data_IF_725850685674
#
_entry.id   IF_725850685674
#
_cell.length_a   1.000
_cell.length_b   1.000
_cell.length_c   1.000
_cell.angle_alpha   90.00
_cell.angle_beta   90.00
_cell.angle_gamma   90.00
#
_symmetry.space_group_name_H-M   'P 1'
#
loop_
_entity.id
_entity.type
_entity.pdbx_description
1 polymer ?
#
# COMPACT_ATOMS: atom_id res chain seq x y z
N UNK A 1 -2.42 -13.12 -4.38
CA UNK A 1 -3.03 -12.20 -3.83
C UNK A 1 -2.81 -12.03 -2.10
N UNK A 2 -2.86 -13.45 -1.67
CA UNK A 2 -2.71 -12.88 0.15
C UNK A 2 -1.17 -12.80 0.47
N UNK A 3 -0.17 -13.41 -0.92
CA UNK A 3 1.33 -12.79 0.03
C UNK A 3 1.45 -11.70 -0.36
N UNK A 4 0.64 -10.58 -1.42
CA UNK A 4 1.23 -9.22 -1.69
C UNK A 4 0.68 -8.49 -0.28
N UNK A 5 -0.84 -8.59 -0.28
CA UNK A 5 -1.38 -7.74 1.24
C UNK A 5 -0.80 -8.02 1.98
N UNK A 6 0.00 -9.54 2.47
CA UNK A 6 0.20 -9.68 3.99
C UNK A 6 1.82 -9.08 3.51
N UNK A 7 2.61 -8.64 2.28
CA UNK A 7 3.98 -7.76 2.66
C UNK A 7 3.58 -6.96 2.71
N UNK A 8 2.68 -5.70 2.08
CA UNK A 8 1.89 -4.34 2.28
C UNK A 8 2.49 -4.68 3.53
N UNK A 9 1.51 -4.95 4.48
CA UNK A 9 0.97 -4.87 6.04
C UNK A 9 2.34 -5.34 7.10
N UNK A 10 3.02 -5.82 6.24
CA UNK A 10 4.51 -6.13 7.02
C UNK A 10 5.11 -5.30 6.97
N UNK A 11 5.53 -4.71 5.53
CA UNK A 11 6.01 -3.39 5.89
C UNK A 11 5.69 -2.11 6.06
N UNK A 12 4.52 -1.71 6.22
CA UNK A 12 3.53 -1.06 6.93
C UNK A 12 3.77 -0.85 8.39
N UNK A 13 3.81 -1.77 8.87
CA UNK A 13 4.12 -2.47 10.34
C UNK A 13 5.84 -2.17 10.39
N UNK A 14 6.71 -2.66 9.73
CA UNK A 14 7.94 -2.33 9.86
C UNK A 14 8.56 -0.82 9.73
N UNK A 15 7.71 -0.21 8.45
CA UNK A 15 7.80 1.37 8.62
C UNK A 15 7.58 2.29 9.36
N UNK A 16 5.73 1.85 9.74
CA UNK A 16 5.64 3.23 10.44
C UNK A 16 6.56 3.53 11.40
N UNK A 17 7.56 2.43 12.23
CA UNK A 17 8.37 2.34 13.13
C UNK A 17 9.89 3.16 12.84
N UNK A 18 10.13 3.10 11.37
CA UNK A 18 11.13 3.51 10.91
C UNK A 18 11.05 4.68 9.75
N UNK A 19 10.33 5.51 10.10
CA UNK A 19 10.10 6.72 9.04
C UNK A 19 9.86 6.48 7.53
N UNK A 20 9.44 5.98 7.25
CA UNK A 20 9.33 6.02 5.53
C UNK A 20 10.37 6.50 4.58
N UNK A 21 11.73 5.92 4.89
CA UNK A 21 12.75 6.28 4.50
C UNK A 21 13.66 5.39 3.96
N UNK A 22 13.19 4.07 3.68
CA UNK A 22 13.69 3.01 3.00
C UNK A 22 13.01 2.57 1.68
N UNK A 23 13.41 3.76 0.26
CA UNK A 23 13.84 3.73 -0.80
C UNK A 23 14.08 2.37 -1.40
N UNK A 24 14.09 1.30 -1.08
CA UNK A 24 14.67 -0.20 -1.08
C UNK A 24 13.54 -0.46 -2.18
N UNK A 25 12.23 -0.02 -2.01
CA UNK A 25 11.12 -0.32 -2.79
C UNK A 25 10.82 -0.58 -4.15
N UNK A 26 11.44 0.27 -5.00
CA UNK A 26 10.92 0.67 -6.20
C UNK A 26 9.51 1.04 -6.16
N UNK A 27 9.33 1.96 -7.12
CA UNK A 27 8.15 2.77 -7.34
C UNK A 27 7.48 1.90 -8.23
N UNK A 28 7.74 0.72 -9.30
CA UNK A 28 6.64 -0.37 -9.58
C UNK A 28 6.35 -1.22 -8.74
N UNK A 29 7.04 -1.69 -7.43
CA UNK A 29 6.21 -2.62 -6.56
C UNK A 29 5.10 -1.78 -5.32
N UNK A 30 5.16 -0.29 -5.36
CA UNK A 30 3.77 0.37 -4.66
C UNK A 30 2.93 0.43 -5.84
N UNK A 31 2.84 0.69 -7.20
CA UNK A 31 1.97 0.81 -8.16
C UNK A 31 1.28 -0.73 -8.28
N UNK A 32 2.06 -1.68 -7.99
CA UNK A 32 1.62 -3.58 -7.93
C UNK A 32 1.00 -3.78 -6.64
N UNK A 33 1.30 -2.64 -5.73
CA UNK A 33 -0.20 -2.85 -4.38
C UNK A 33 -1.08 -2.07 -4.23
N UNK A 34 -1.02 -1.07 -5.52
CA UNK A 34 -2.15 -0.38 -5.35
C UNK A 34 -3.25 -1.09 -6.18
N UNK A 35 -3.20 -1.50 -7.07
CA UNK A 35 -3.18 -2.36 -8.31
C UNK A 35 -4.35 -3.56 -7.80
N UNK A 36 -3.00 -4.46 -6.76
CA UNK A 36 -3.62 -5.54 -5.85
C UNK A 36 -4.46 -4.79 -4.98
N UNK A 37 -4.76 -3.73 -4.46
CA UNK A 37 -5.66 -3.08 -3.10
C UNK A 37 -7.15 -3.12 -3.80
N UNK A 38 -6.77 -2.62 -5.22
CA UNK A 38 -7.99 -1.83 -6.27
C UNK A 38 -8.83 -2.86 -6.60
N UNK A 39 -7.71 -3.92 -7.47
CA UNK A 39 -8.78 -5.10 -7.69
C UNK A 39 -9.65 -6.16 -6.18
N UNK A 40 -8.87 -6.17 -4.94
CA UNK A 40 -9.80 -6.38 -3.93
C UNK A 40 -10.74 -6.14 -3.62
N UNK A 41 -10.38 -4.73 -3.65
CA UNK A 41 -11.93 -3.83 -3.42
C UNK A 41 -13.12 -3.72 -4.46
N UNK A 42 -12.48 -3.87 -6.03
CA UNK A 42 -13.74 -3.91 -6.66
C UNK A 42 -14.62 -5.56 -6.65
N UNK A 43 -13.44 -6.42 -6.48
CA UNK A 43 -13.80 -7.58 -6.14
C UNK A 43 -15.39 -7.90 -4.99
N UNK A 44 -14.90 -7.13 -3.91
CA UNK A 44 -15.67 -7.16 -2.66
C UNK A 44 -16.73 -6.27 -2.52
N UNK A 45 -16.78 -4.90 -3.77
CA UNK A 45 -17.65 -3.80 -4.17
C UNK A 45 -18.83 -4.55 -5.10
N UNK A 46 -18.64 -5.74 -6.25
CA UNK A 46 -19.05 -6.39 -7.13
C UNK A 46 -20.08 -7.52 -6.27
N UNK A 47 -18.94 -8.18 -5.08
CA UNK A 47 -19.71 -9.11 -4.05
C UNK A 47 -20.95 -8.43 -3.02
N UNK A 48 -20.86 -7.23 -3.12
CA UNK A 48 -21.66 -6.56 -1.70
C UNK A 48 -20.90 -6.17 -0.73
N UNK A 49 -19.82 -6.90 -0.52
CA UNK A 49 -18.91 -6.91 0.94
C UNK A 49 -18.43 -5.27 1.15
N UNK A 50 -19.02 -4.62 1.11
CA UNK A 50 -18.54 -3.05 1.69
C UNK A 50 -18.57 -2.85 2.73
N UNK A 51 -19.51 -3.45 3.45
CA UNK A 51 -19.77 -3.32 4.98
C UNK A 51 -18.86 -3.98 5.90
N UNK A 52 -17.70 -4.66 5.26
CA UNK A 52 -17.05 -5.45 6.20
C UNK A 52 -15.44 -5.27 6.37
N UNK A 53 -15.35 -5.37 8.04
CA UNK A 53 -13.78 -5.48 8.34
C UNK A 53 -12.72 -5.88 7.18
N UNK A 54 -13.12 -6.81 6.64
CA UNK A 54 -11.93 -6.85 5.36
C UNK A 54 -11.68 -5.46 4.19
N UNK A 55 -12.91 -5.30 3.86
CA UNK A 55 -13.28 -4.03 3.50
C UNK A 55 -12.81 -2.65 4.18
N UNK A 56 -12.76 -2.27 4.96
CA UNK A 56 -12.16 -1.34 5.61
C UNK A 56 -10.44 -1.57 6.10
N UNK A 57 -10.12 -2.33 6.77
CA UNK A 57 -9.11 -2.69 6.51
C UNK A 57 -8.13 -2.68 5.11
N UNK A 58 -8.95 -2.60 3.90
CA UNK A 58 -8.11 -2.32 2.09
C UNK A 58 -8.27 -1.04 2.18
N UNK A 59 -9.41 -0.26 2.61
CA UNK A 59 -9.12 1.44 2.66
C UNK A 59 -8.22 1.78 2.92
N UNK A 60 -8.43 1.08 4.42
CA UNK A 60 -6.72 1.83 5.11
C UNK A 60 -5.31 1.29 4.67
N UNK A 61 -4.93 0.53 3.81
CA UNK A 61 -4.35 0.09 3.47
C UNK A 61 -3.76 0.96 2.04
N UNK A 62 -5.11 0.84 1.28
CA UNK A 62 -4.73 1.95 0.07
C UNK A 62 -4.74 3.21 0.74
N UNK A 63 -4.89 3.78 1.99
CA UNK A 63 -4.29 5.05 2.00
C UNK A 63 -2.88 5.19 2.47
N UNK A 64 -2.72 3.92 3.04
CA UNK A 64 -1.58 3.90 3.76
C UNK A 64 0.03 4.17 2.76
N UNK A 65 -0.69 2.97 1.93
CA UNK A 65 0.09 2.87 0.12
C UNK A 65 0.66 4.31 -0.15
N UNK A 66 -0.79 5.28 -0.70
CA UNK A 66 -0.80 6.58 -0.76
C UNK A 66 0.19 7.28 -0.16
N UNK A 67 0.31 7.34 1.19
CA UNK A 67 0.95 8.36 1.94
C UNK A 67 2.56 7.53 1.78
N UNK A 68 2.72 6.54 1.82
CA UNK A 68 4.06 5.72 1.36
C UNK A 68 4.64 6.64 -0.04
N UNK A 69 3.81 6.41 -1.33
CA UNK A 69 3.91 7.05 -2.42
C UNK A 69 4.41 8.58 -2.11
N UNK A 70 3.95 9.15 -2.06
CA UNK A 70 3.99 10.44 -1.39
C UNK A 70 5.15 10.74 -0.80
N UNK A 71 5.52 10.29 0.23
CA UNK A 71 6.60 10.00 1.21
C UNK A 71 7.90 10.04 0.30
N UNK A 72 7.68 8.85 -0.59
CA UNK A 72 8.80 8.87 -1.80
C UNK A 72 8.99 9.67 -2.79
N UNK A 73 8.18 10.04 -3.39
CA UNK A 73 7.85 10.82 -4.55
C UNK A 73 8.66 12.26 -3.54
N UNK A 74 8.44 12.75 -2.24
CA UNK A 74 9.41 13.67 -1.41
C UNK A 74 11.00 13.29 -1.02
N UNK A 75 11.25 11.84 -0.99
CA UNK A 75 12.30 11.49 -0.56
C UNK A 75 13.38 11.15 -1.03
N UNK A 76 12.85 9.85 -1.86
CA UNK A 76 14.01 9.23 -2.68
C UNK A 76 14.19 9.65 -4.28
N UNK A 77 13.24 10.39 -4.57
CA UNK A 77 13.11 11.67 -6.04
C UNK A 77 13.93 12.75 -5.99
N UNK A 78 14.16 13.13 -4.59
CA UNK A 78 15.01 14.26 -4.00
C UNK A 78 16.30 13.63 -4.09
N UNK A 79 16.91 12.63 -3.96
CA UNK A 79 18.25 12.31 -3.79
C UNK A 79 18.98 11.66 -5.18
N UNK A 80 18.25 11.84 -6.26
CA UNK A 80 19.42 11.62 -7.76
C UNK A 80 19.28 13.60 -8.17
N UNK A 81 20.52 13.91 -7.25
CA UNK A 81 21.37 14.83 -7.69
C UNK A 81 23.35 15.14 -6.95
#
# INVERSE_FOLDING_TARGET
MIHILKKIADWIVENEKKEATDCSISDEIIDEWLETIEEHKNRMKKNRKTETQQYEMLQDLDKKVKEIEDIRKKKCHIESK
#
